data_IF_306070574966
#
_entry.id   IF_306070574966
#
_cell.length_a   1.000
_cell.length_b   1.000
_cell.length_c   1.000
_cell.angle_alpha   90.00
_cell.angle_beta   90.00
_cell.angle_gamma   90.00
#
_symmetry.space_group_name_H-M   'P 1'
#
loop_
_entity.id
_entity.type
_entity.pdbx_description
1 polymer ?
#
# COMPACT_ATOMS: atom_id res chain seq x y z
N UNK A 1 26.19 63.08 -14.01
CA UNK A 1 25.33 63.47 -15.42
C UNK A 1 25.26 61.94 -15.79
N UNK A 2 24.08 61.33 -16.31
CA UNK A 2 24.20 60.43 -16.44
C UNK A 2 24.15 59.40 -17.48
N UNK A 3 24.79 58.26 -17.29
CA UNK A 3 25.28 57.30 -18.52
C UNK A 3 23.94 56.38 -19.35
N UNK A 4 24.81 56.65 -20.73
CA UNK A 4 23.29 55.76 -21.40
C UNK A 4 23.35 54.39 -21.25
N UNK A 5 21.95 53.92 -21.55
CA UNK A 5 21.54 52.23 -21.03
C UNK A 5 21.75 51.91 -22.29
N UNK A 6 22.49 50.70 -22.47
CA UNK A 6 22.45 49.94 -23.38
C UNK A 6 21.57 48.70 -23.32
N UNK A 7 20.43 48.34 -23.89
CA UNK A 7 19.70 47.53 -24.07
C UNK A 7 20.40 46.31 -24.37
N UNK A 8 20.36 45.12 -23.71
CA UNK A 8 20.94 43.56 -24.35
C UNK A 8 19.70 43.09 -25.38
N UNK A 9 20.35 42.36 -26.10
CA UNK A 9 19.62 41.87 -27.54
C UNK A 9 19.09 40.57 -26.97
N UNK A 10 17.51 40.54 -27.18
CA UNK A 10 16.97 39.21 -27.28
C UNK A 10 17.45 38.14 -28.30
N UNK A 11 18.12 37.34 -27.18
CA UNK A 11 18.95 36.04 -27.95
C UNK A 11 17.02 35.17 -28.32
N UNK A 12 17.25 34.74 -29.61
CA UNK A 12 16.20 34.62 -30.36
C UNK A 12 16.88 33.32 -31.16
N UNK A 13 16.08 32.01 -30.74
CA UNK A 13 15.88 30.47 -31.53
C UNK A 13 17.08 29.58 -31.33
N UNK A 14 17.26 28.32 -31.53
CA UNK A 14 15.92 27.62 -32.32
C UNK A 14 15.15 26.52 -31.68
N UNK A 15 13.91 26.27 -32.12
CA UNK A 15 12.81 24.95 -32.58
C UNK A 15 13.91 24.22 -33.34
N UNK A 16 13.83 22.90 -32.98
CA UNK A 16 14.15 21.80 -33.33
C UNK A 16 13.06 20.93 -33.90
N UNK A 17 12.81 21.24 -35.11
CA UNK A 17 11.98 20.10 -36.07
C UNK A 17 12.90 19.02 -36.27
N UNK A 18 12.87 17.80 -35.88
CA UNK A 18 13.03 16.61 -36.34
C UNK A 18 12.56 15.81 -37.31
N UNK A 19 13.12 16.39 -38.21
CA UNK A 19 12.84 15.78 -39.79
C UNK A 19 12.99 14.19 -39.76
N UNK A 20 11.99 13.85 -40.66
CA UNK A 20 11.83 12.00 -40.70
C UNK A 20 12.82 11.57 -42.24
N UNK A 21 13.57 10.37 -41.99
CA UNK A 21 14.17 9.96 -42.85
C UNK A 21 13.67 8.49 -42.94
N UNK A 22 13.04 7.88 -43.62
CA UNK A 22 12.60 6.93 -43.87
C UNK A 22 13.37 6.22 -44.98
N UNK A 23 14.39 5.20 -44.94
CA UNK A 23 15.14 4.35 -45.71
C UNK A 23 14.99 2.60 -44.86
N UNK A 24 13.96 1.79 -45.52
CA UNK A 24 14.07 0.45 -44.96
C UNK A 24 15.09 -0.41 -45.59
N UNK A 25 15.44 -1.22 -44.83
CA UNK A 25 16.32 -2.34 -45.48
C UNK A 25 15.79 -3.92 -44.08
N UNK A 26 15.68 -5.16 -44.90
CA UNK A 26 14.96 -6.01 -43.93
C UNK A 26 16.49 -6.93 -44.27
N UNK A 27 16.03 -7.65 -42.56
CA UNK A 27 16.72 -8.73 -42.26
C UNK A 27 17.74 -9.59 -42.31
N UNK A 28 18.32 -9.90 -41.20
CA UNK A 28 19.02 -11.60 -40.89
C UNK A 28 18.80 -12.10 -39.27
N UNK A 29 18.39 -12.83 -39.09
CA UNK A 29 18.45 -13.81 -38.33
C UNK A 29 20.06 -14.26 -37.66
N UNK A 30 19.97 -14.26 -36.12
CA UNK A 30 20.66 -14.78 -35.34
C UNK A 30 21.19 -15.05 -34.13
N UNK A 31 21.10 -15.42 -32.94
CA UNK A 31 20.73 -15.06 -31.49
C UNK A 31 22.35 -15.48 -30.84
N UNK A 32 22.61 -14.19 -29.78
CA UNK A 32 23.86 -14.58 -29.63
C UNK A 32 23.79 -15.14 -27.85
N UNK A 33 24.43 -16.22 -27.45
CA UNK A 33 23.70 -16.91 -26.34
C UNK A 33 24.14 -16.36 -25.11
N UNK A 34 23.09 -15.40 -24.10
CA UNK A 34 23.80 -14.99 -22.98
C UNK A 34 22.92 -15.99 -21.83
N UNK A 35 23.68 -16.47 -21.13
CA UNK A 35 23.34 -17.87 -19.50
C UNK A 35 21.86 -17.26 -19.30
N UNK A 36 21.13 -18.71 -18.93
CA UNK A 36 19.92 -18.59 -18.34
C UNK A 36 19.99 -18.77 -17.38
N UNK A 37 20.08 -16.96 -16.58
CA UNK A 37 19.72 -17.26 -15.18
C UNK A 37 17.81 -16.96 -14.84
N UNK A 38 18.23 -18.26 -14.32
CA UNK A 38 17.02 -18.90 -13.31
C UNK A 38 16.38 -17.76 -13.12
N UNK A 39 15.52 -16.90 -14.05
CA UNK A 39 13.85 -16.67 -14.10
C UNK A 39 13.46 -17.99 -12.87
N UNK A 40 12.85 -18.07 -11.57
CA UNK A 40 11.93 -18.38 -11.37
C UNK A 40 10.82 -17.41 -12.15
N UNK A 41 10.64 -17.91 -13.32
CA UNK A 41 8.79 -17.47 -13.45
C UNK A 41 8.01 -17.80 -12.45
N UNK A 42 7.83 -16.63 -11.55
CA UNK A 42 6.23 -16.86 -10.85
C UNK A 42 5.50 -17.12 -11.76
N UNK A 43 5.21 -17.99 -12.05
CA UNK A 43 3.99 -18.42 -13.78
C UNK A 43 3.10 -16.94 -13.43
N UNK A 44 2.14 -16.42 -14.50
CA UNK A 44 1.28 -15.76 -14.56
C UNK A 44 -0.03 -16.49 -14.02
N UNK A 45 -0.46 -16.18 -13.07
CA UNK A 45 -1.72 -16.62 -12.24
C UNK A 45 -2.69 -16.56 -13.02
N UNK A 46 -3.04 -17.57 -13.94
CA UNK A 46 -4.35 -17.69 -14.66
C UNK A 46 -5.37 -17.19 -14.05
N UNK A 47 -5.30 -15.73 -13.47
CA UNK A 47 -6.55 -14.85 -12.97
C UNK A 47 -7.49 -15.07 -14.14
N UNK A 48 -8.51 -15.96 -13.80
CA UNK A 48 -9.94 -15.59 -14.47
C UNK A 48 -10.34 -14.15 -14.67
N UNK A 49 -10.60 -13.06 -15.85
CA UNK A 49 -10.31 -12.05 -16.00
C UNK A 49 -11.27 -11.63 -14.62
N UNK A 50 -10.83 -10.43 -13.94
CA UNK A 50 -11.59 -10.27 -12.57
C UNK A 50 -12.41 -9.32 -13.13
N UNK A 51 -13.46 -8.95 -13.55
CA UNK A 51 -14.08 -7.85 -14.21
C UNK A 51 -14.81 -6.89 -12.91
N UNK A 52 -14.58 -5.63 -12.93
CA UNK A 52 -15.15 -4.83 -12.08
C UNK A 52 -16.24 -4.10 -12.04
N UNK A 53 -17.41 -3.46 -11.35
CA UNK A 53 -18.20 -3.09 -12.20
C UNK A 53 -18.23 -1.69 -10.84
N UNK A 54 -18.57 -0.51 -11.88
CA UNK A 54 -19.10 0.79 -11.27
C UNK A 54 -19.96 0.27 -9.62
N UNK A 55 -19.43 1.28 -8.70
CA UNK A 55 -19.76 0.81 -7.33
C UNK A 55 -18.94 -0.14 -6.74
N UNK A 56 -18.16 -1.53 -7.15
CA UNK A 56 -17.11 -2.35 -6.59
C UNK A 56 -16.38 -1.52 -5.56
N UNK A 57 -16.37 -2.23 -4.35
CA UNK A 57 -15.29 -1.52 -3.43
C UNK A 57 -14.27 -2.43 -3.72
N UNK A 58 -12.90 -1.89 -4.12
CA UNK A 58 -11.85 -2.20 -4.38
C UNK A 58 -10.67 -2.06 -3.72
N UNK A 59 -9.53 -2.84 -3.49
CA UNK A 59 -8.04 -2.25 -3.21
C UNK A 59 -7.16 -1.79 -4.21
N UNK A 60 -6.63 -1.29 -3.97
CA UNK A 60 -5.52 -0.12 -4.87
C UNK A 60 -4.00 -0.45 -4.52
N UNK A 61 -3.19 -0.73 -5.20
CA UNK A 61 -1.91 -1.11 -4.73
C UNK A 61 -1.61 0.95 -5.33
N UNK A 62 -1.13 1.21 -4.24
CA UNK A 62 -0.73 2.69 -4.42
C UNK A 62 0.47 3.19 -3.26
N UNK A 63 1.71 3.66 -4.36
CA UNK A 63 2.90 4.41 -3.50
C UNK A 63 2.54 5.76 -2.65
N UNK A 64 2.52 5.65 -1.83
CA UNK A 64 2.52 6.72 -0.40
C UNK A 64 3.43 7.14 0.28
N UNK A 65 4.91 7.21 -0.18
CA UNK A 65 5.95 7.67 0.02
C UNK A 65 7.40 6.85 -0.42
N UNK A 66 8.31 7.60 -0.04
CA UNK A 66 9.36 7.12 -0.05
C UNK A 66 9.86 6.48 0.94
N UNK A 67 10.94 5.44 1.38
CA UNK A 67 11.53 5.24 2.36
C UNK A 67 12.68 5.56 2.60
N UNK A 68 13.04 6.52 3.21
CA UNK A 68 14.47 7.47 3.55
C UNK A 68 14.91 8.29 2.27
N UNK A 69 16.26 8.08 2.50
CA UNK A 69 17.26 8.66 1.23
C UNK A 69 17.35 7.01 -0.35
N UNK A 70 16.57 5.99 0.28
CA UNK A 70 16.79 5.04 -0.86
C UNK A 70 15.71 5.28 -1.94
N UNK A 71 16.03 4.15 -2.83
CA UNK A 71 15.33 4.67 -3.86
C UNK A 71 13.99 3.57 -3.90
N UNK A 72 13.81 3.10 -2.92
CA UNK A 72 12.77 2.17 -2.15
C UNK A 72 11.32 3.13 -1.40
N UNK A 73 9.82 2.69 -2.47
CA UNK A 73 8.52 3.60 -2.25
C UNK A 73 8.04 2.25 -1.61
N UNK A 74 7.63 3.30 -0.07
CA UNK A 74 6.61 2.78 0.39
C UNK A 74 4.95 2.67 -0.28
N UNK A 75 4.44 1.18 -0.44
CA UNK A 75 3.35 0.73 -1.36
C UNK A 75 2.53 0.21 -0.33
N UNK A 76 1.27 0.65 0.05
CA UNK A 76 -0.02 0.38 0.34
C UNK A 76 -1.36 -0.03 -0.33
N UNK A 77 -1.94 -0.89 -0.05
CA UNK A 77 -3.22 -1.17 -0.32
C UNK A 77 -4.21 -0.34 -0.30
N UNK A 78 -5.32 0.69 -0.84
CA UNK A 78 -5.99 1.35 0.36
C UNK A 78 -7.04 1.12 -0.44
N UNK A 79 -8.63 0.97 0.39
CA UNK A 79 -9.34 0.88 -0.05
C UNK A 79 -10.25 2.00 -1.02
N UNK A 80 -10.70 1.62 -2.24
CA UNK A 80 -11.10 2.60 -3.20
C UNK A 80 -12.84 2.25 -3.81
N UNK A 81 -13.51 3.07 -4.39
CA UNK A 81 -14.55 2.42 -5.19
C UNK A 81 -14.45 2.50 -6.87
N UNK A 82 -15.18 1.77 -7.65
CA UNK A 82 -14.90 1.88 -8.72
C UNK A 82 -16.28 3.36 -9.19
N UNK A 83 -15.79 4.38 -10.22
CA UNK A 83 -16.65 5.33 -10.58
C UNK A 83 -16.98 4.78 -12.14
N UNK A 84 -16.00 4.28 -13.10
CA UNK A 84 -16.02 3.99 -14.04
C UNK A 84 -15.74 2.39 -14.45
N UNK A 85 -15.95 1.71 -15.47
CA UNK A 85 -15.80 0.68 -15.66
C UNK A 85 -14.54 0.82 -16.52
N UNK A 86 -13.63 -0.49 -16.93
CA UNK A 86 -12.41 -0.46 -17.72
C UNK A 86 -13.23 -0.22 -18.72
N UNK A 87 -12.99 0.66 -19.64
CA UNK A 87 -12.94 0.74 -21.13
C UNK A 87 -11.99 -0.19 -21.66
N UNK A 88 -12.47 -1.85 -21.91
CA UNK A 88 -11.58 -2.48 -22.43
C UNK A 88 -10.45 -2.70 -22.97
N UNK A 89 -10.34 -1.64 -23.44
CA UNK A 89 -9.27 -1.49 -24.58
C UNK A 89 -8.18 -0.67 -23.98
N UNK A 90 -8.38 0.06 -22.88
CA UNK A 90 -7.40 0.68 -22.17
C UNK A 90 -6.87 0.41 -20.92
N UNK A 91 -7.20 -0.83 -20.12
CA UNK A 91 -6.85 -1.60 -19.21
C UNK A 91 -6.44 -0.85 -17.65
N UNK A 92 -7.59 0.27 -17.30
CA UNK A 92 -7.43 1.02 -16.69
C UNK A 92 -9.19 1.06 -16.19
N UNK A 93 -8.83 1.41 -14.73
CA UNK A 93 -10.13 1.81 -14.24
C UNK A 93 -10.01 3.00 -13.16
N UNK A 94 -11.21 3.66 -13.41
CA UNK A 94 -11.28 4.68 -12.57
C UNK A 94 -12.08 4.53 -11.51
N UNK A 95 -11.26 4.95 -9.93
CA UNK A 95 -11.59 4.81 -9.09
C UNK A 95 -11.47 6.11 -8.00
N UNK A 96 -12.55 6.49 -7.10
CA UNK A 96 -12.51 7.15 -5.83
C UNK A 96 -11.97 6.40 -4.84
N UNK A 97 -10.72 7.06 -4.02
CA UNK A 97 -9.95 6.33 -2.70
C UNK A 97 -11.07 6.87 -1.91
N UNK A 98 -10.86 5.72 -0.67
CA UNK A 98 -11.39 5.76 0.51
C UNK A 98 -10.63 6.23 1.28
N UNK A 99 -10.88 7.70 1.75
CA UNK A 99 -9.91 8.74 2.45
C UNK A 99 -9.38 9.81 2.14
N UNK A 100 -8.18 9.98 2.91
CA UNK A 100 -7.38 11.38 2.43
C UNK A 100 -6.18 10.84 1.22
N UNK A 101 -6.22 10.00 0.53
CA UNK A 101 -6.07 10.26 -1.20
C UNK A 101 -6.50 10.35 -2.17
N UNK A 102 -6.04 10.75 -3.12
CA UNK A 102 -4.42 11.62 -3.03
C UNK A 102 -4.68 12.87 -2.18
N UNK A 103 -3.61 13.27 -1.81
CA UNK A 103 -3.45 14.57 -0.84
C UNK A 103 -4.15 15.64 -1.07
N UNK A 104 -4.25 16.32 -2.36
CA UNK A 104 -4.38 17.36 -3.22
C UNK A 104 -6.43 17.39 -3.29
N UNK A 105 -6.77 16.08 -3.51
CA UNK A 105 -8.02 16.61 -3.25
C UNK A 105 -8.50 14.87 -3.67
N UNK A 106 -9.69 15.08 -2.12
CA UNK A 106 -9.46 12.96 -1.99
C UNK A 106 -10.70 12.90 -2.49
N UNK A 107 -11.79 13.73 -3.54
CA UNK A 107 -12.77 13.57 -3.82
C UNK A 107 -12.69 13.03 -5.56
N UNK A 108 -11.22 12.96 -6.05
CA UNK A 108 -11.21 13.12 -7.47
C UNK A 108 -10.81 11.40 -7.56
N UNK A 109 -11.36 11.34 -9.31
CA UNK A 109 -11.32 10.46 -9.50
C UNK A 109 -9.71 9.88 -10.04
N UNK A 110 -9.56 8.39 -9.88
CA UNK A 110 -8.03 8.65 -10.24
C UNK A 110 -8.12 7.00 -11.02
N UNK A 111 -6.90 7.36 -12.29
CA UNK A 111 -6.55 6.55 -13.53
C UNK A 111 -6.19 5.49 -12.66
N UNK A 112 -6.37 4.35 -12.86
CA UNK A 112 -5.26 3.18 -12.22
C UNK A 112 -5.41 1.49 -12.96
N UNK A 113 -4.32 1.20 -13.02
CA UNK A 113 -3.67 -0.38 -14.03
C UNK A 113 -4.80 -1.25 -13.05
N UNK A 114 -5.89 -1.82 -14.03
CA UNK A 114 -6.28 -3.40 -13.69
C UNK A 114 -5.36 -4.27 -12.57
N UNK A 115 -4.26 -4.32 -13.23
CA UNK A 115 -3.08 -5.27 -12.72
C UNK A 115 -2.81 -4.79 -11.09
N UNK A 116 -3.50 -3.31 -10.62
CA UNK A 116 -2.82 -2.91 -9.36
C UNK A 116 -4.20 -2.31 -8.31
N UNK A 117 -5.28 -3.31 -8.81
CA UNK A 117 -6.44 -3.52 -8.06
C UNK A 117 -7.15 -5.02 -7.60
N UNK A 118 -7.05 -5.17 -6.83
CA UNK A 118 -7.67 -6.34 -5.86
C UNK A 118 -9.14 -6.51 -5.59
N UNK A 119 -9.88 -7.41 -5.53
CA UNK A 119 -10.91 -7.10 -4.71
C UNK A 119 -10.89 -7.26 -3.03
N UNK A 120 -11.89 -6.80 -2.42
CA UNK A 120 -11.44 -6.98 -0.87
C UNK A 120 -11.28 -8.50 -0.51
N UNK A 121 -10.92 -8.47 0.51
CA UNK A 121 -10.98 -9.88 1.06
C UNK A 121 -12.29 -10.26 1.47
N UNK A 122 -12.94 -11.28 1.48
CA UNK A 122 -14.87 -11.43 2.28
C UNK A 122 -14.55 -11.21 3.33
N UNK A 123 -15.14 -10.61 3.62
CA UNK A 123 -15.16 -10.11 5.59
C UNK A 123 -15.93 -11.05 6.54
N UNK A 124 -15.25 -11.66 7.35
CA UNK A 124 -16.11 -12.74 7.62
C UNK A 124 -17.17 -12.47 8.30
N UNK A 125 -18.47 -13.05 7.64
CA UNK A 125 -19.42 -12.40 8.16
C UNK A 125 -19.69 -12.48 9.44
N UNK A 126 -20.45 -11.47 9.93
CA UNK A 126 -20.63 -11.22 11.80
C UNK A 126 -21.23 -12.81 11.79
N UNK A 127 -20.61 -13.63 12.82
CA UNK A 127 -20.74 -14.77 13.32
C UNK A 127 -22.17 -13.97 14.30
N UNK A 128 -23.05 -14.24 14.11
CA UNK A 128 -24.52 -14.19 14.89
C UNK A 128 -23.79 -14.31 16.23
N UNK A 129 -23.92 -13.48 17.40
CA UNK A 129 -23.28 -13.35 18.29
C UNK A 129 -25.14 -14.65 19.03
N UNK A 130 -24.20 -15.59 18.76
CA UNK A 130 -24.98 -16.60 19.70
C UNK A 130 -25.27 -16.20 20.97
N UNK A 131 -26.95 -15.97 21.60
CA UNK A 131 -27.63 -15.41 22.21
C UNK A 131 -27.67 -16.14 23.66
N UNK A 132 -27.31 -17.29 23.41
CA UNK A 132 -27.17 -18.67 23.94
C UNK A 132 -25.95 -18.28 24.58
N UNK A 133 -24.64 -17.66 24.45
CA UNK A 133 -23.65 -18.00 25.05
C UNK A 133 -23.65 -17.72 26.62
N UNK A 134 -23.37 -18.35 27.54
CA UNK A 134 -23.21 -18.11 29.25
C UNK A 134 -22.76 -16.68 28.92
N UNK A 135 -23.27 -15.62 29.39
CA UNK A 135 -22.30 -14.30 30.51
C UNK A 135 -21.13 -14.93 31.15
N UNK A 136 -19.50 -15.02 30.63
CA UNK A 136 -18.82 -15.40 31.80
C UNK A 136 -19.05 -14.51 33.34
N UNK A 137 -20.01 -14.71 34.13
CA UNK A 137 -20.10 -14.75 35.52
C UNK A 137 -18.80 -15.40 36.37
N UNK A 138 -17.85 -15.22 35.68
CA UNK A 138 -16.51 -16.14 36.68
C UNK A 138 -16.14 -15.39 37.87
N UNK A 139 -17.39 -14.77 38.91
CA UNK A 139 -16.80 -14.45 39.88
C UNK A 139 -16.67 -15.23 40.56
N UNK A 140 -15.42 -15.73 41.26
CA UNK A 140 -14.80 -16.53 42.26
C UNK A 140 -13.91 -17.73 41.51
N UNK A 141 -12.59 -17.83 41.80
CA UNK A 141 -11.70 -18.78 42.41
C UNK A 141 -10.22 -18.65 42.46
N UNK A 142 -9.67 -17.07 42.88
CA UNK A 142 -8.85 -16.37 42.75
C UNK A 142 -7.94 -16.43 44.19
N UNK A 143 -9.11 -16.47 45.11
CA UNK A 143 -9.05 -16.77 46.57
C UNK A 143 -7.61 -17.07 46.97
N UNK A 144 -7.60 -18.43 46.82
CA UNK A 144 -6.58 -19.13 47.10
C UNK A 144 -4.99 -18.76 46.97
N UNK A 145 -5.24 -18.32 45.48
CA UNK A 145 -4.02 -17.77 45.33
C UNK A 145 -3.43 -16.11 45.49
N UNK A 146 -4.74 -15.86 45.62
CA UNK A 146 -4.89 -13.76 46.56
C UNK A 146 -3.69 -14.25 47.96
N UNK A 147 -4.73 -15.24 48.85
CA UNK A 147 -3.94 -15.79 49.96
C UNK A 147 -2.72 -16.21 49.78
N UNK A 148 -1.64 -17.06 48.71
CA UNK A 148 -0.81 -17.31 49.07
C UNK A 148 0.65 -15.85 48.61
N UNK A 149 0.09 -14.83 47.91
CA UNK A 149 0.47 -13.59 47.52
C UNK A 149 0.60 -13.22 48.64
N UNK A 150 -0.61 -12.63 49.92
CA UNK A 150 0.03 -11.71 51.04
C UNK A 150 0.24 -12.40 51.82
N UNK A 151 0.37 -13.80 52.01
CA UNK A 151 1.61 -14.83 52.61
C UNK A 151 2.72 -14.74 52.31
N UNK A 152 3.28 -14.60 51.31
CA UNK A 152 4.70 -14.40 50.70
C UNK A 152 4.79 -13.28 51.07
N UNK A 153 4.10 -11.98 50.72
CA UNK A 153 4.43 -10.81 50.70
C UNK A 153 4.89 -10.33 52.42
N UNK A 154 4.07 -11.06 53.37
CA UNK A 154 4.54 -10.82 54.79
C UNK A 154 5.52 -11.42 55.28
N UNK A 155 6.00 -12.73 54.65
CA UNK A 155 7.16 -13.43 54.96
C UNK A 155 8.43 -12.62 54.21
N UNK A 156 8.26 -11.95 53.24
CA UNK A 156 9.45 -11.37 52.56
C UNK A 156 9.33 -9.75 53.66
N UNK A 157 8.02 -9.57 53.87
CA UNK A 157 8.72 -8.47 54.87
C UNK A 157 9.08 -8.39 56.51
N UNK A 158 8.55 -9.65 57.19
CA UNK A 158 9.07 -10.10 58.41
C UNK A 158 11.17 -10.51 58.10
N UNK A 159 11.56 -11.05 56.78
CA UNK A 159 12.71 -11.48 56.32
C UNK A 159 13.76 -9.54 56.29
N UNK A 160 12.89 -8.85 55.52
CA UNK A 160 13.61 -7.24 56.15
C UNK A 160 13.45 -6.78 57.13
N UNK A 161 13.09 -7.15 57.96
CA UNK A 161 13.04 -6.44 59.11
C UNK A 161 13.55 -7.15 59.93
N UNK A 162 13.87 -8.39 60.06
CA UNK A 162 14.51 -9.43 60.89
C UNK A 162 16.37 -8.99 60.44
N UNK A 163 16.54 -8.90 59.53
CA UNK A 163 18.15 -8.05 58.67
C UNK A 163 18.49 -6.26 59.09
N UNK A 164 17.05 -6.16 59.71
CA UNK A 164 17.20 -4.57 59.95
C UNK A 164 17.39 -4.84 61.43
N UNK A 165 17.24 -5.45 61.91
CA UNK A 165 17.53 -5.62 63.72
C UNK A 165 18.66 -5.93 64.49
N UNK A 166 19.58 -6.58 63.45
CA UNK A 166 20.41 -7.19 63.74
C UNK A 166 21.52 -5.89 63.77
#
# INVERSE_FOLDING_TARGET
MALPRRSSPRSSRPIIHRAVDAKGRVVSKKPSAGSPVKKMSSAPSTATPVSFKKGDEVRVRTPVGRLGTTALRLVMWLGAVVVSDSDADDGHLEVIYNGNFPRDDPFRTVRVAVKDVKLPAPRPAPTPANMAAPRPTTAGKNLPRLKMFVLEKEQLRAKSEALFAS
#
